data_IF_543937617426
#
_entry.id   IF_543937617426
#
_cell.length_a   1.000
_cell.length_b   1.000
_cell.length_c   1.000
_cell.angle_alpha   90.00
_cell.angle_beta   90.00
_cell.angle_gamma   90.00
#
_symmetry.space_group_name_H-M   'P 1'
#
loop_
_entity.id
_entity.type
_entity.pdbx_description
1 polymer ?
#
# COMPACT_ATOMS: atom_id res chain seq x y z
N UNK A 1 -10.43 -13.27 18.67
CA UNK A 1 -10.53 -13.45 17.12
C UNK A 1 -10.92 -12.25 16.79
N UNK A 2 -10.60 -11.15 16.13
CA UNK A 2 -10.71 -10.02 15.56
C UNK A 2 -12.41 -10.16 15.17
N UNK A 3 -13.50 -9.78 15.55
CA UNK A 3 -14.90 -9.95 15.34
C UNK A 3 -15.20 -8.37 14.35
N UNK A 4 -14.29 -7.60 14.35
CA UNK A 4 -14.21 -6.68 13.60
C UNK A 4 -14.12 -6.61 11.86
N UNK A 5 -13.56 -8.37 11.13
CA UNK A 5 -13.47 -8.23 9.81
C UNK A 5 -14.52 -9.30 9.63
N UNK A 6 -14.37 -8.82 8.11
CA UNK A 6 -15.24 -10.38 7.72
C UNK A 6 -14.65 -11.36 7.35
N UNK A 7 -15.06 -12.76 7.12
CA UNK A 7 -14.63 -14.36 7.33
C UNK A 7 -13.64 -13.92 6.18
N UNK A 8 -12.62 -14.41 6.87
CA UNK A 8 -11.18 -14.64 5.83
C UNK A 8 -10.42 -13.09 5.90
N UNK A 9 -11.03 -12.09 6.76
CA UNK A 9 -10.43 -10.93 6.42
C UNK A 9 -9.21 -10.81 7.35
N UNK A 10 -9.06 -11.50 8.48
CA UNK A 10 -7.65 -11.32 9.03
C UNK A 10 -6.68 -12.42 8.04
N UNK A 11 -6.68 -13.16 7.39
CA UNK A 11 -5.88 -13.97 6.86
C UNK A 11 -5.46 -12.34 5.47
N UNK A 12 -6.55 -12.28 5.02
CA UNK A 12 -5.78 -11.29 3.62
C UNK A 12 -5.45 -9.74 4.61
N UNK A 13 -5.95 -9.35 5.98
CA UNK A 13 -4.84 -8.87 6.24
C UNK A 13 -3.69 -8.80 6.55
N UNK A 14 -3.55 -9.89 7.15
CA UNK A 14 -1.42 -10.66 7.11
C UNK A 14 -0.78 -10.72 5.59
N UNK A 15 -1.92 -10.70 4.91
CA UNK A 15 -1.54 -11.14 3.67
C UNK A 15 -0.87 -9.67 2.78
N UNK A 16 -1.39 -8.84 3.03
CA UNK A 16 -1.47 -7.53 2.66
C UNK A 16 -0.44 -6.65 3.40
N UNK A 17 0.13 -7.54 4.82
CA UNK A 17 1.48 -6.95 5.14
C UNK A 17 2.77 -7.51 4.68
N UNK A 18 2.65 -9.05 4.23
CA UNK A 18 3.50 -9.48 3.55
C UNK A 18 3.98 -9.09 2.04
N UNK A 19 3.06 -8.65 1.52
CA UNK A 19 3.20 -7.91 0.38
C UNK A 19 3.88 -6.87 0.55
N UNK A 20 3.39 -5.96 1.49
CA UNK A 20 4.74 -4.41 2.00
C UNK A 20 5.69 -4.84 2.06
N UNK A 21 6.18 -6.36 3.20
CA UNK A 21 7.12 -6.87 3.12
C UNK A 21 8.08 -7.13 2.02
N UNK A 22 7.53 -7.88 1.12
CA UNK A 22 7.94 -8.16 -0.28
C UNK A 22 8.58 -6.64 -0.82
N UNK A 23 7.27 -5.59 -0.93
CA UNK A 23 7.87 -4.88 -1.93
C UNK A 23 9.04 -4.02 -0.96
N UNK A 24 9.13 -3.65 0.49
CA UNK A 24 10.21 -3.12 1.37
C UNK A 24 11.45 -4.11 0.54
N UNK A 25 11.07 -5.51 0.70
CA UNK A 25 12.77 -6.01 0.53
C UNK A 25 13.22 -6.07 -1.19
N UNK A 26 12.31 -5.72 -1.96
CA UNK A 26 12.71 -5.73 -3.62
C UNK A 26 13.13 -3.98 -3.82
N UNK A 27 12.82 -3.45 -3.25
CA UNK A 27 13.51 -2.06 -3.11
C UNK A 27 14.37 -2.33 -2.55
N UNK A 28 15.04 -2.88 -1.42
CA UNK A 28 16.03 -3.03 -0.96
C UNK A 28 17.50 -3.20 -1.62
N UNK A 29 16.57 -4.60 -2.67
CA UNK A 29 17.60 -4.98 -3.38
C UNK A 29 17.30 -4.43 -4.90
N UNK A 30 17.00 -3.44 -5.32
CA UNK A 30 17.06 -2.88 -6.59
C UNK A 30 17.96 -1.72 -5.73
N UNK A 31 18.30 -1.34 -5.22
CA UNK A 31 19.11 -0.05 -4.60
C UNK A 31 20.38 -1.08 -4.67
N UNK A 32 20.70 -2.08 -4.15
CA UNK A 32 22.04 -2.65 -4.17
C UNK A 32 22.16 -2.98 -5.31
N UNK A 33 22.06 -2.80 -6.43
CA UNK A 33 22.18 -2.68 -7.87
C UNK A 33 22.40 -1.69 -8.63
N UNK A 34 21.91 -0.33 -7.54
CA UNK A 34 21.97 1.33 -7.81
C UNK A 34 23.46 1.88 -7.10
N UNK A 35 24.02 1.48 -6.26
CA UNK A 35 25.27 1.61 -4.98
C UNK A 35 24.64 2.69 -4.09
N UNK A 36 23.03 2.40 -3.45
CA UNK A 36 22.37 3.27 -3.00
C UNK A 36 21.58 4.14 -3.23
N UNK A 37 22.20 4.53 -4.52
CA UNK A 37 21.52 5.99 -5.18
C UNK A 37 20.52 5.54 -6.24
N UNK A 38 19.18 6.93 -6.04
CA UNK A 38 17.98 6.32 -6.67
C UNK A 38 18.17 6.44 -8.10
N UNK A 39 17.97 5.75 -8.67
CA UNK A 39 17.81 5.90 -10.28
C UNK A 39 16.49 5.11 -10.55
N UNK A 40 16.26 6.22 -11.65
CA UNK A 40 14.56 5.58 -12.68
C UNK A 40 15.13 4.72 -13.47
N UNK A 41 14.76 3.67 -13.23
CA UNK A 41 14.92 2.10 -13.98
C UNK A 41 13.74 1.88 -14.26
N UNK A 42 13.51 0.52 -15.14
CA UNK A 42 12.69 -0.77 -14.83
C UNK A 42 13.47 -1.58 -14.92
N UNK A 43 13.40 -2.12 -13.65
CA UNK A 43 14.10 -3.16 -13.61
C UNK A 43 13.12 -4.84 -12.99
N UNK A 44 13.00 -5.63 -12.65
CA UNK A 44 12.39 -6.99 -12.45
C UNK A 44 12.18 -6.47 -10.22
N UNK A 45 12.90 -6.21 -10.09
CA UNK A 45 13.07 -5.77 -8.69
C UNK A 45 11.98 -4.71 -7.82
N UNK A 46 12.53 -3.16 -9.45
CA UNK A 46 11.16 -2.32 -8.72
C UNK A 46 9.88 -2.35 -9.59
N UNK A 47 9.72 -3.46 -10.40
CA UNK A 47 8.51 -4.38 -10.82
C UNK A 47 8.14 -5.64 -9.59
N UNK A 48 8.55 -6.21 -8.83
CA UNK A 48 8.04 -6.76 -7.87
C UNK A 48 7.57 -5.86 -6.65
N UNK A 49 8.51 -4.67 -6.38
CA UNK A 49 8.40 -3.72 -5.35
C UNK A 49 6.59 -2.99 -5.64
N UNK A 50 6.45 -2.89 -7.17
CA UNK A 50 5.33 -1.99 -7.63
C UNK A 50 3.68 -3.42 -7.35
N UNK A 51 4.65 -4.39 -7.59
CA UNK A 51 3.79 -5.36 -7.59
C UNK A 51 3.13 -6.14 -6.01
N UNK A 52 4.06 -5.79 -5.03
CA UNK A 52 3.94 -5.96 -3.62
C UNK A 52 2.90 -4.62 -3.31
N UNK A 53 3.17 -3.31 -3.95
CA UNK A 53 2.42 -2.44 -2.82
C UNK A 53 1.25 -2.78 -3.46
N UNK A 54 1.00 -2.81 -4.72
CA UNK A 54 -0.62 -2.61 -4.94
C UNK A 54 -1.14 -4.21 -4.69
N UNK A 55 -0.62 -5.14 -4.37
CA UNK A 55 -1.00 -6.31 -3.84
C UNK A 55 -1.15 -6.57 -2.57
N UNK A 56 -0.29 -5.75 -1.34
CA UNK A 56 -0.66 -5.30 0.13
C UNK A 56 -1.87 -4.64 -0.15
N UNK A 57 -2.17 -3.38 -1.18
CA UNK A 57 -3.54 -2.16 -0.71
C UNK A 57 -4.57 -2.99 -0.99
N UNK A 58 -4.42 -4.30 -2.84
CA UNK A 58 -5.40 -4.76 -2.70
C UNK A 58 -6.06 -5.83 -1.71
N UNK A 59 -5.48 -6.66 -1.00
CA UNK A 59 -5.23 -7.37 0.31
C UNK A 59 -6.06 -6.74 1.55
N UNK A 60 -5.65 -5.54 1.75
CA UNK A 60 -6.15 -4.85 2.71
C UNK A 60 -7.52 -4.80 2.13
N UNK A 61 -7.56 -3.74 1.31
CA UNK A 61 -9.22 -3.53 1.21
C UNK A 61 -9.73 -4.51 0.97
N UNK A 62 -9.54 -6.09 0.33
CA UNK A 62 -10.28 -7.23 0.32
C UNK A 62 -10.66 -7.26 1.92
N UNK A 63 -9.69 -7.27 2.72
CA UNK A 63 -10.11 -7.64 4.12
C UNK A 63 -11.31 -7.60 4.73
N UNK A 64 -11.06 -5.62 4.12
CA UNK A 64 -12.65 -5.06 5.32
C UNK A 64 -13.61 -5.58 4.46
N UNK A 65 -13.83 -5.36 3.06
CA UNK A 65 -14.97 -5.62 2.04
C UNK A 65 -15.59 -7.34 1.82
N UNK A 66 -17.00 -7.07 1.79
CA UNK A 66 -17.64 -7.89 2.37
C UNK A 66 -18.25 -8.60 0.51
N UNK A 67 -18.01 -7.33 -0.48
CA UNK A 67 -18.32 -8.35 -1.83
C UNK A 67 -17.32 -8.54 -2.25
N UNK A 68 -17.67 -10.50 -3.23
CA UNK A 68 -16.58 -11.05 -3.56
C UNK A 68 -15.89 -10.28 -4.89
N UNK A 69 -16.99 -9.72 -5.94
CA UNK A 69 -16.89 -9.50 -7.18
C UNK A 69 -15.94 -7.97 -6.79
N UNK A 70 -15.90 -7.47 -5.83
CA UNK A 70 -14.98 -6.58 -5.30
C UNK A 70 -13.01 -6.50 -5.49
N UNK A 71 -13.81 -8.00 -4.18
CA UNK A 71 -12.38 -8.80 -4.34
C UNK A 71 -11.66 -9.02 -5.20
N UNK A 72 -12.44 -10.08 -6.16
CA UNK A 72 -11.61 -10.31 -7.62
C UNK A 72 -11.36 -9.03 -8.33
N UNK A 73 -12.12 -7.89 -8.92
CA UNK A 73 -11.37 -6.94 -9.47
C UNK A 73 -10.14 -6.50 -8.76
N UNK A 74 -10.09 -6.05 -7.33
CA UNK A 74 -8.91 -5.66 -6.84
C UNK A 74 -7.68 -6.49 -7.58
N UNK A 75 -8.03 -7.85 -7.54
CA UNK A 75 -6.57 -8.61 -7.60
C UNK A 75 -6.70 -8.98 -9.61
N UNK A 76 -7.50 -8.72 -10.41
CA UNK A 76 -7.26 -8.44 -11.55
C UNK A 76 -6.58 -7.10 -12.13
N UNK A 77 -6.35 -6.05 -11.19
CA UNK A 77 -5.94 -4.49 -11.40
C UNK A 77 -4.68 -5.36 -11.04
N UNK A 78 -4.34 -5.74 -9.86
CA UNK A 78 -3.11 -6.31 -9.50
C UNK A 78 -2.19 -7.09 -10.72
N UNK A 79 -2.76 -7.93 -10.85
CA UNK A 79 -2.08 -8.97 -12.42
C UNK A 79 -2.22 -7.70 -13.28
N UNK A 80 -3.41 -7.18 -13.84
CA UNK A 80 -2.83 -6.40 -14.95
C UNK A 80 -1.68 -5.13 -14.54
N UNK A 81 -2.12 -4.54 -13.62
CA UNK A 81 -0.31 -3.84 -13.00
C UNK A 81 0.69 -4.52 -13.26
N UNK A 82 0.97 -6.00 -12.86
CA UNK A 82 1.85 -6.49 -13.04
C UNK A 82 2.27 -6.79 -14.62
N UNK A 83 1.48 -6.98 -15.35
CA UNK A 83 1.11 -7.55 -16.60
C UNK A 83 1.88 -6.51 -17.82
N UNK A 84 1.44 -5.21 -17.15
CA UNK A 84 1.54 -3.96 -17.99
C UNK A 84 2.72 -3.13 -17.88
N UNK A 85 3.42 -3.58 -16.68
CA UNK A 85 4.80 -2.38 -15.93
C UNK A 85 6.03 -2.98 -16.96
N UNK A 86 6.31 -4.03 -17.54
CA UNK A 86 7.25 -4.49 -18.46
C UNK A 86 6.80 -3.39 -20.14
N UNK A 87 5.96 -3.37 -20.18
CA UNK A 87 5.47 -2.79 -21.69
C UNK A 87 5.20 -1.24 -21.41
N UNK A 88 4.38 -0.50 -20.31
CA UNK A 88 4.01 0.87 -20.31
C UNK A 88 4.92 1.18 -19.20
N UNK A 89 5.62 0.67 -18.17
CA UNK A 89 6.31 1.40 -17.41
C UNK A 89 5.52 1.28 -16.22
N UNK A 90 6.40 2.41 -15.28
CA UNK A 90 5.63 2.53 -13.38
C UNK A 90 5.01 3.36 -13.74
N UNK A 91 4.29 4.48 -14.46
CA UNK A 91 3.65 5.53 -14.53
C UNK A 91 1.88 4.50 -14.73
N UNK A 92 1.97 3.58 -15.70
CA UNK A 92 0.48 3.08 -15.72
C UNK A 92 0.31 2.26 -14.63
N UNK A 93 1.07 1.82 -13.91
CA UNK A 93 1.50 0.71 -12.67
C UNK A 93 0.43 1.72 -11.32
N UNK A 94 1.80 2.91 -11.36
CA UNK A 94 1.69 4.05 -9.95
C UNK A 94 -0.21 4.32 -10.43
N UNK A 95 -0.71 4.03 -11.76
CA UNK A 95 -1.77 4.78 -11.99
C UNK A 95 -2.91 3.69 -11.36
N UNK A 96 -3.03 2.54 -11.92
CA UNK A 96 -3.71 1.56 -11.12
C UNK A 96 -3.80 1.12 -10.15
N UNK A 97 -2.74 1.44 -9.31
CA UNK A 97 -2.28 1.24 -8.04
C UNK A 97 -3.27 2.49 -6.97
N UNK A 98 -3.13 3.86 -7.85
CA UNK A 98 -4.13 4.84 -7.50
C UNK A 98 -5.55 4.92 -7.21
N UNK A 99 -6.31 3.68 -8.59
CA UNK A 99 -7.46 3.68 -8.36
C UNK A 99 -7.63 2.91 -7.30
N UNK A 100 -6.75 1.41 -7.00
CA UNK A 100 -6.70 0.67 -5.74
C UNK A 100 -6.88 1.44 -4.45
N UNK A 101 -6.15 2.48 -4.16
CA UNK A 101 -6.46 3.17 -3.14
C UNK A 101 -7.20 4.03 -3.00
N UNK A 102 -7.73 4.82 -3.90
CA UNK A 102 -9.01 5.24 -3.78
C UNK A 102 -10.36 4.62 -3.29
N UNK A 103 -10.53 3.20 -3.77
CA UNK A 103 -10.94 1.74 -3.53
C UNK A 103 -11.16 1.51 -1.86
N UNK A 104 -9.48 1.65 -1.34
CA UNK A 104 -9.18 1.32 -0.17
C UNK A 104 -9.53 2.16 0.47
N UNK A 105 -9.46 3.30 0.13
CA UNK A 105 -10.48 4.65 1.44
C UNK A 105 -11.33 4.38 1.63
N UNK A 106 -12.33 4.37 0.83
CA UNK A 106 -13.80 4.29 0.41
C UNK A 106 -14.08 2.74 1.32
N UNK A 107 -13.60 1.66 1.64
CA UNK A 107 -13.70 0.93 1.98
C UNK A 107 -13.66 0.49 3.27
N UNK A 108 -12.28 0.71 3.74
CA UNK A 108 -11.84 1.35 5.10
C UNK A 108 -12.54 2.28 5.75
N UNK A 109 -13.46 3.48 4.87
CA UNK A 109 -14.02 4.51 5.74
C UNK A 109 -15.08 3.99 5.90
N UNK A 110 -15.95 3.32 5.20
CA UNK A 110 -17.50 2.55 5.60
C UNK A 110 -17.29 1.83 6.28
N UNK A 111 -16.09 1.02 6.86
CA UNK A 111 -15.91 -0.21 7.56
C UNK A 111 -16.23 0.39 8.84
N UNK A 112 -14.92 1.54 9.22
CA UNK A 112 -14.62 2.22 10.38
C UNK A 112 -15.17 2.95 10.73
N UNK A 113 -15.15 4.41 10.04
CA UNK A 113 -15.71 5.53 9.67
C UNK A 113 -15.03 6.49 10.62
N UNK A 114 -13.72 6.24 11.37
CA UNK A 114 -12.88 6.83 11.97
C UNK A 114 -11.97 7.68 11.45
N UNK A 115 -12.14 9.14 11.45
CA UNK A 115 -11.10 10.17 10.78
C UNK A 115 -9.34 9.65 11.35
N UNK A 116 -8.89 9.10 12.24
CA UNK A 116 -7.57 8.97 11.82
C UNK A 116 -7.13 8.13 10.38
N UNK A 117 -7.65 7.16 9.68
CA UNK A 117 -7.58 6.44 8.31
C UNK A 117 -6.96 8.14 7.51
N UNK A 118 -7.55 9.40 8.05
CA UNK A 118 -7.11 10.26 6.71
C UNK A 118 -5.02 10.58 6.96
N UNK A 119 -4.47 9.85 8.26
CA UNK A 119 -3.32 9.94 8.14
C UNK A 119 -2.70 9.04 6.91
N UNK A 120 -3.50 8.19 6.70
CA UNK A 120 -3.07 7.16 5.62
C UNK A 120 -2.66 7.77 4.51
N UNK A 121 -3.56 8.78 3.83
CA UNK A 121 -3.28 9.18 2.47
C UNK A 121 -2.24 9.98 2.24
N UNK A 122 -2.41 11.31 3.47
CA UNK A 122 -1.29 11.89 3.94
C UNK A 122 -0.22 12.04 3.65
N UNK A 123 0.45 10.50 5.08
CA UNK A 123 1.92 10.00 4.91
C UNK A 123 1.80 9.07 3.31
N UNK A 124 1.26 8.19 3.48
CA UNK A 124 1.59 6.87 2.58
C UNK A 124 1.39 7.41 0.89
N UNK A 125 0.47 8.25 0.98
CA UNK A 125 0.40 9.08 -0.66
C UNK A 125 1.02 9.77 -0.88
N UNK A 126 0.46 11.20 -0.10
CA UNK A 126 0.81 13.02 -0.41
C UNK A 126 3.02 13.00 -0.17
N UNK A 127 2.73 12.63 1.28
CA UNK A 127 4.22 12.44 1.54
C UNK A 127 5.34 11.79 0.63
N UNK A 128 5.06 10.98 0.61
CA UNK A 128 6.10 9.51 -0.07
C UNK A 128 6.13 10.35 -1.51
N UNK A 129 4.68 10.81 -2.17
CA UNK A 129 4.75 11.38 -3.76
C UNK A 129 5.51 13.13 -3.92
N UNK A 130 5.55 13.44 -2.84
CA UNK A 130 6.42 14.94 -2.61
C UNK A 130 7.58 14.41 -2.37
N UNK A 131 8.12 13.78 -1.58
CA UNK A 131 9.83 13.42 -1.52
C UNK A 131 9.68 12.50 -2.21
N UNK A 132 9.50 11.46 -3.21
CA UNK A 132 9.80 10.73 -4.27
C UNK A 132 9.97 11.91 -5.49
N UNK A 133 8.98 12.80 -5.28
CA UNK A 133 9.06 13.98 -6.73
C UNK A 133 10.38 14.76 -6.52
N UNK A 134 10.62 15.58 -5.36
CA UNK A 134 11.76 16.19 -4.82
C UNK A 134 13.33 15.22 -5.20
N UNK A 135 12.91 14.07 -4.77
CA UNK A 135 14.51 13.18 -5.02
C UNK A 135 14.40 12.92 -6.24
N UNK A 136 13.51 12.95 -7.42
CA UNK A 136 13.35 12.53 -8.80
C UNK A 136 14.27 13.79 -9.54
N UNK A 137 13.64 15.31 -8.90
CA UNK A 137 13.91 16.66 -9.72
C UNK A 137 15.56 17.26 -9.33
N UNK A 138 15.74 17.05 -7.90
CA UNK A 138 16.60 17.26 -7.39
C UNK A 138 17.87 16.63 -7.58
N UNK A 139 17.70 15.28 -7.45
CA UNK A 139 18.94 13.99 -7.48
C UNK A 139 19.38 14.18 -6.04
N UNK A 140 19.25 14.67 -5.26
CA UNK A 140 19.31 14.75 -3.83
C UNK A 140 18.59 13.41 -2.93
N UNK A 141 20.00 12.58 -2.56
CA UNK A 141 19.19 11.51 -1.90
C UNK A 141 18.81 11.49 -0.58
N UNK A 142 18.99 13.06 0.51
CA UNK A 142 18.44 13.15 1.46
C UNK A 142 16.47 12.90 1.49
N UNK A 143 16.33 13.23 0.14
CA UNK A 143 15.12 12.96 0.39
C UNK A 143 14.35 11.67 0.58
N UNK A 144 15.23 10.84 0.35
CA UNK A 144 15.02 9.31 0.60
C UNK A 144 14.96 9.36 2.01
N UNK A 145 15.68 9.89 2.51
CA UNK A 145 15.39 9.22 4.68
C UNK A 145 14.30 9.42 4.75
N UNK A 146 13.01 10.56 3.86
CA UNK A 146 11.59 10.81 4.15
C UNK A 146 10.78 10.01 3.98
N UNK A 147 10.73 9.06 2.83
CA UNK A 147 9.63 8.57 2.13
C UNK A 147 9.72 7.16 3.13
N UNK A 148 10.66 6.64 3.40
CA UNK A 148 10.49 4.92 4.20
C UNK A 148 10.17 5.59 5.79
N UNK A 149 10.06 6.42 6.31
CA UNK A 149 9.38 6.80 7.56
C UNK A 149 7.92 7.32 7.15
N UNK A 150 7.51 7.84 5.87
CA UNK A 150 6.32 8.12 5.64
C UNK A 150 5.61 7.27 5.47
N UNK A 151 5.55 5.75 4.69
CA UNK A 151 5.43 4.78 4.57
C UNK A 151 4.99 4.32 5.64
N UNK A 152 5.86 4.01 7.03
CA UNK A 152 5.44 3.31 7.90
C UNK A 152 4.22 3.96 8.90
N UNK A 153 4.59 5.13 9.00
CA UNK A 153 3.72 5.91 9.86
C UNK A 153 2.24 5.71 9.07
N UNK A 154 2.14 5.68 7.35
CA UNK A 154 0.69 4.89 6.67
C UNK A 154 0.10 3.79 7.49
N UNK A 155 1.38 2.48 7.82
CA UNK A 155 0.70 1.20 8.01
C UNK A 155 0.41 1.03 9.20
N UNK A 156 1.28 2.00 10.09
CA UNK A 156 0.85 2.10 11.62
C UNK A 156 -0.33 2.69 12.01
N UNK A 157 -1.06 3.77 11.33
CA UNK A 157 -2.13 4.07 11.46
C UNK A 157 -3.31 2.87 11.05
N UNK A 158 -2.79 2.10 10.45
CA UNK A 158 -4.10 1.10 9.61
C UNK A 158 -3.80 0.38 11.57
N UNK A 159 -2.80 -0.73 12.17
CA UNK A 159 -2.89 -0.96 13.27
C UNK A 159 -3.15 -0.36 14.83
N UNK A 160 -3.57 1.28 14.43
CA UNK A 160 -3.87 1.93 15.63
C UNK A 160 -5.57 1.58 15.21
N UNK A 161 -5.76 2.19 13.92
CA UNK A 161 -7.46 2.20 13.63
C UNK A 161 -7.87 0.84 14.15
N UNK A 162 -7.45 -0.83 13.87
CA UNK A 162 -7.72 -1.77 14.43
C UNK A 162 -8.13 -1.98 15.81
N UNK A 163 -6.69 -1.65 16.35
CA UNK A 163 -7.10 -1.88 17.49
C UNK A 163 -8.11 -0.81 18.63
N UNK A 164 -8.19 0.56 17.72
CA UNK A 164 -9.33 1.52 18.50
C UNK A 164 -10.69 0.95 18.34
N UNK A 165 -11.08 0.30 17.13
CA UNK A 165 -12.23 -0.63 16.31
C UNK A 165 -12.63 -1.71 17.54
N UNK A 166 -11.09 -2.74 17.95
CA UNK A 166 -11.87 -3.66 18.56
C UNK A 166 -12.05 -3.34 19.74
N UNK A 167 -11.57 -2.20 20.72
CA UNK A 167 -11.63 -1.67 21.69
C UNK A 167 -12.95 -1.11 21.97
N UNK A 168 -13.55 -0.52 20.85
CA UNK A 168 -15.23 -0.08 20.48
C UNK A 168 -15.86 -1.52 20.36
N UNK A 169 -15.99 -2.21 19.83
CA UNK A 169 -16.76 -3.29 19.92
C UNK A 169 -16.83 -4.31 21.48
N UNK A 170 -15.47 -4.07 22.28
CA UNK A 170 -15.46 -4.96 23.08
C UNK A 170 -16.39 -4.05 24.23
N UNK A 171 -16.43 -2.49 24.22
CA UNK A 171 -17.22 -2.07 25.32
C UNK A 171 -18.81 -2.00 24.50
N UNK A 172 -19.11 -2.14 23.38
CA UNK A 172 -20.45 -2.06 23.20
C UNK A 172 -21.11 -3.37 23.16
N UNK A 173 -20.67 -4.70 23.43
CA UNK A 173 -21.54 -6.24 23.97
C UNK A 173 -21.13 -6.19 25.42
#
# INVERSE_FOLDING_TARGET
MCTVLPNGGISLLLFGFTCFSIAAFAEMLDHTETNWIYINRLSGWNGLFYAGLAGGLASLTASVTANKTLRVSLYLLVIAGIVVYPLLGKGVTISLQSIITIIFLAQWWRRFHDPILWIYPICGVVLTTVFGGMLSSSGNQIWHVFIGPAGSISLITLWILLNRAERKHNFSN
#
